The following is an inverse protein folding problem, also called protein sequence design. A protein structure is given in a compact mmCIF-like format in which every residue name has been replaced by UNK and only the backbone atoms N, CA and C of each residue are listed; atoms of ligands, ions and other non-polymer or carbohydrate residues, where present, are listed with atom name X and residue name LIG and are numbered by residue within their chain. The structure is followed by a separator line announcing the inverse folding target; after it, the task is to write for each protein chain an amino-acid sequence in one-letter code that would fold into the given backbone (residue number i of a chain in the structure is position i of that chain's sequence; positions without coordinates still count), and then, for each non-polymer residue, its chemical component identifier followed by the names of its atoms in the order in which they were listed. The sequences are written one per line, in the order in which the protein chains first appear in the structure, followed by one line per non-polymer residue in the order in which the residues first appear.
data_IF_209923652669
#
_entry.id   IF_209923652669
#
_cell.length_a   1.000
_cell.length_b   1.000
_cell.length_c   1.000
_cell.angle_alpha   90.00
_cell.angle_beta   90.00
_cell.angle_gamma   90.00
#
_symmetry.space_group_name_H-M   'P 1'
#
loop_
_entity.id
_entity.type
_entity.pdbx_description
1 polymer ?
#
# COMPACT_ATOMS: atom_id res chain seq x y z
N UNK A 1 -22.03 12.91 38.13
CA UNK A 1 -22.06 12.19 36.27
C UNK A 1 -22.37 13.20 35.31
N UNK A 2 -23.08 14.28 35.45
CA UNK A 2 -23.78 15.00 34.16
C UNK A 2 -22.34 16.31 33.85
N UNK A 3 -21.12 16.11 34.74
CA UNK A 3 -19.69 17.06 34.10
C UNK A 3 -19.32 16.45 32.91
N UNK A 4 -19.43 14.83 32.66
CA UNK A 4 -18.38 14.42 31.68
C UNK A 4 -18.93 14.49 30.67
N UNK A 5 -20.18 14.53 29.98
CA UNK A 5 -21.08 14.76 28.67
C UNK A 5 -21.50 16.27 28.60
N UNK A 6 -20.47 17.49 29.04
CA UNK A 6 -20.91 18.53 29.29
C UNK A 6 -19.32 19.05 28.23
N UNK A 7 -18.09 18.35 29.01
CA UNK A 7 -17.15 18.28 28.20
C UNK A 7 -16.60 17.84 26.82
N UNK A 8 -17.77 17.39 26.90
CA UNK A 8 -17.75 16.65 25.24
C UNK A 8 -18.25 17.32 24.06
N UNK A 9 -19.44 18.23 24.68
CA UNK A 9 -19.70 19.05 23.60
C UNK A 9 -19.31 20.68 23.21
N UNK A 10 -18.42 20.62 24.45
CA UNK A 10 -17.68 21.98 23.72
C UNK A 10 -16.47 22.38 22.59
N UNK A 11 -17.51 23.43 21.55
CA UNK A 11 -16.67 23.14 20.17
C UNK A 11 -14.87 23.62 20.97
N UNK A 12 -13.91 22.63 20.74
CA UNK A 12 -12.75 22.96 20.15
C UNK A 12 -12.51 24.26 19.16
N UNK A 13 -12.10 25.06 20.44
CA UNK A 13 -11.15 25.95 19.12
C UNK A 13 -9.96 25.44 19.02
N UNK A 14 -10.09 24.50 17.81
CA UNK A 14 -8.64 24.26 17.09
C UNK A 14 -7.92 24.96 16.67
N UNK A 15 -6.88 25.26 16.78
CA UNK A 15 -6.33 26.12 15.78
C UNK A 15 -5.76 26.23 14.72
N UNK A 16 -6.04 27.26 13.64
CA UNK A 16 -6.21 27.11 12.13
C UNK A 16 -5.60 25.89 11.45
N UNK A 17 -4.42 25.49 11.93
CA UNK A 17 -3.40 24.26 11.37
C UNK A 17 -3.82 22.80 11.95
N UNK A 18 -4.52 22.72 13.13
CA UNK A 18 -5.73 21.37 13.49
C UNK A 18 -6.92 21.33 12.34
N UNK A 19 -7.34 22.78 12.36
CA UNK A 19 -8.61 22.78 11.34
C UNK A 19 -8.42 22.23 9.96
N UNK A 20 -7.16 22.85 9.13
CA UNK A 20 -6.52 22.39 8.26
C UNK A 20 -6.26 20.71 8.06
N UNK A 21 -5.86 20.64 9.17
CA UNK A 21 -5.35 19.05 9.04
C UNK A 21 -6.38 18.22 9.24
N UNK A 22 -7.95 18.73 9.76
CA UNK A 22 -8.51 17.75 10.24
C UNK A 22 -9.45 18.08 8.99
N UNK A 23 -9.78 18.99 8.20
CA UNK A 23 -10.36 18.98 6.97
C UNK A 23 -9.58 18.27 5.93
N UNK A 24 -8.05 18.10 5.57
CA UNK A 24 -7.55 17.31 4.95
C UNK A 24 -7.72 16.41 5.29
N UNK A 25 -7.59 15.43 6.38
CA UNK A 25 -7.82 13.93 6.43
C UNK A 25 -9.64 13.62 6.34
N UNK A 26 -10.36 14.40 6.32
CA UNK A 26 -11.34 14.47 6.15
C UNK A 26 -12.08 14.08 4.57
N UNK A 27 -11.08 14.95 3.68
CA UNK A 27 -11.71 15.13 2.54
C UNK A 27 -10.19 13.67 2.07
N UNK A 28 -9.63 13.26 2.60
CA UNK A 28 -8.75 12.05 2.42
C UNK A 28 -9.68 11.14 2.16
N UNK A 29 -9.98 10.53 3.25
CA UNK A 29 -11.19 9.34 3.79
C UNK A 29 -12.43 9.53 3.40
N UNK A 30 -13.15 10.44 2.49
CA UNK A 30 -14.08 10.57 1.86
C UNK A 30 -15.02 10.86 2.48
N UNK A 31 -15.32 11.37 3.78
CA UNK A 31 -16.31 11.29 4.75
C UNK A 31 -17.30 12.36 4.53
N UNK A 32 -17.62 13.13 3.47
CA UNK A 32 -18.33 13.70 2.98
C UNK A 32 -19.11 13.11 1.92
N UNK A 33 -18.67 12.15 1.51
CA UNK A 33 -19.09 11.59 0.25
C UNK A 33 -20.01 9.77 0.39
N UNK A 34 -20.97 9.59 -0.17
CA UNK A 34 -21.53 8.76 -0.58
C UNK A 34 -20.96 7.92 -1.17
N UNK A 35 -21.80 6.34 -0.54
CA UNK A 35 -21.50 5.38 -1.43
C UNK A 35 -20.66 5.08 -2.84
N UNK A 36 -21.25 6.24 -3.75
CA UNK A 36 -21.16 6.26 -5.42
C UNK A 36 -20.16 6.99 -5.21
N UNK A 37 -20.29 8.00 -4.43
CA UNK A 37 -18.86 8.84 -5.10
C UNK A 37 -17.39 8.60 -4.66
N UNK A 38 -17.69 7.69 -3.04
CA UNK A 38 -16.46 6.86 -3.22
C UNK A 38 -15.50 6.11 -4.02
N UNK A 39 -17.13 5.85 -4.54
CA UNK A 39 -16.60 4.43 -6.12
C UNK A 39 -16.02 5.04 -6.78
N UNK A 40 -16.45 6.38 -7.24
CA UNK A 40 -15.60 7.15 -8.44
C UNK A 40 -14.07 8.02 -7.77
N UNK A 41 -14.27 8.47 -6.86
CA UNK A 41 -12.51 8.60 -6.35
C UNK A 41 -11.98 7.72 -6.15
N UNK A 42 -12.57 6.56 -5.81
CA UNK A 42 -11.63 5.22 -5.95
C UNK A 42 -11.34 5.17 -7.74
N UNK A 43 -11.86 4.86 -8.50
CA UNK A 43 -12.07 5.01 -9.83
C UNK A 43 -10.76 5.88 -10.34
N UNK A 44 -11.26 6.90 -9.75
CA UNK A 44 -10.04 8.29 -10.42
C UNK A 44 -8.77 8.00 -9.45
N UNK A 45 -8.74 7.82 -8.52
CA UNK A 45 -7.56 7.41 -7.99
C UNK A 45 -6.71 6.34 -8.09
N UNK A 46 -6.91 5.67 -8.99
CA UNK A 46 -6.71 4.17 -9.67
C UNK A 46 -6.09 5.08 -11.20
N UNK A 47 -6.76 5.85 -11.86
CA UNK A 47 -6.63 6.05 -13.04
C UNK A 47 -5.34 6.94 -12.99
N UNK A 48 -5.41 8.05 -12.16
CA UNK A 48 -4.32 8.87 -11.70
C UNK A 48 -2.81 8.15 -10.84
N UNK A 49 -2.61 7.50 -10.32
CA UNK A 49 -1.84 6.07 -10.08
C UNK A 49 -1.10 5.60 -11.19
N UNK A 50 -2.01 5.21 -12.46
CA UNK A 50 -1.58 4.48 -13.48
C UNK A 50 -1.27 5.47 -14.52
N UNK A 51 -1.40 6.34 -14.59
CA UNK A 51 -1.16 7.93 -15.54
C UNK A 51 0.48 8.47 -14.94
N UNK A 52 0.43 8.19 -13.33
CA UNK A 52 2.00 8.63 -13.07
C UNK A 52 2.96 7.59 -13.55
N UNK A 53 2.47 6.62 -13.04
CA UNK A 53 3.68 5.39 -13.80
C UNK A 53 3.45 5.77 -15.04
N UNK A 54 2.53 5.94 -16.09
CA UNK A 54 2.55 5.64 -17.62
C UNK A 54 3.49 6.75 -17.57
N UNK A 55 3.28 7.76 -17.19
CA UNK A 55 4.32 9.26 -17.88
C UNK A 55 5.79 9.11 -16.90
N UNK A 56 5.92 8.46 -15.98
CA UNK A 56 7.22 8.33 -15.50
C UNK A 56 8.40 7.43 -16.17
N UNK A 57 7.29 6.31 -16.99
CA UNK A 57 7.87 5.20 -17.83
C UNK A 57 8.48 5.79 -18.98
N UNK A 58 7.66 6.58 -19.88
CA UNK A 58 7.51 7.41 -20.96
C UNK A 58 8.49 8.28 -21.22
N UNK A 59 8.57 9.19 -19.80
CA UNK A 59 10.05 9.79 -19.36
C UNK A 59 11.36 9.03 -19.72
N UNK A 60 11.85 7.87 -19.23
CA UNK A 60 12.68 7.32 -19.20
C UNK A 60 13.42 6.53 -20.70
N UNK A 61 11.46 6.34 -20.91
CA UNK A 61 12.27 5.57 -22.53
C UNK A 61 12.38 6.68 -23.53
N UNK A 62 12.06 7.48 -23.50
CA UNK A 62 12.60 8.74 -24.29
C UNK A 62 14.07 9.52 -24.04
N UNK A 63 14.96 8.88 -22.59
CA UNK A 63 16.34 9.36 -22.29
C UNK A 63 16.68 8.04 -22.24
N UNK A 64 16.66 7.14 -22.59
CA UNK A 64 17.27 5.84 -22.55
C UNK A 64 18.65 6.03 -23.02
N UNK A 65 18.86 6.80 -24.34
CA UNK A 65 20.45 7.47 -24.42
C UNK A 65 21.64 8.08 -23.49
N UNK A 66 20.50 9.08 -22.64
CA UNK A 66 21.08 9.34 -21.60
C UNK A 66 21.18 8.23 -20.19
N UNK A 67 21.36 6.98 -20.07
CA UNK A 67 21.15 5.96 -18.91
C UNK A 67 22.66 5.60 -18.34
N UNK A 68 23.87 6.11 -19.04
CA UNK A 68 25.26 6.15 -17.80
C UNK A 68 24.96 7.68 -17.06
N UNK A 69 24.29 8.47 -16.93
CA UNK A 69 24.13 10.25 -16.50
C UNK A 69 24.16 9.45 -14.60
N UNK A 70 24.22 9.99 -14.22
CA UNK A 70 23.43 9.91 -13.06
C UNK A 70 22.36 10.36 -12.55
N UNK A 71 21.85 11.46 -13.08
CA UNK A 71 20.53 11.96 -13.12
C UNK A 71 19.44 10.95 -13.55
N UNK A 72 19.57 9.85 -14.39
CA UNK A 72 18.85 8.96 -15.48
C UNK A 72 18.85 7.88 -14.06
N UNK A 73 20.03 7.29 -13.83
CA UNK A 73 20.07 6.22 -13.44
C UNK A 73 19.09 6.97 -11.52
N UNK A 74 19.49 7.89 -10.95
CA UNK A 74 19.02 8.23 -9.71
C UNK A 74 17.08 7.98 -9.89
N UNK A 75 16.77 8.84 -10.70
CA UNK A 75 15.37 8.84 -11.57
C UNK A 75 14.66 7.62 -11.42
N UNK A 76 15.75 6.20 -12.44
CA UNK A 76 15.30 4.66 -12.47
C UNK A 76 15.06 4.31 -10.77
N UNK A 77 16.00 4.11 -10.15
CA UNK A 77 16.17 3.55 -8.42
C UNK A 77 14.79 4.37 -8.07
N UNK A 78 14.58 6.01 -7.94
CA UNK A 78 13.38 6.41 -7.60
C UNK A 78 11.62 6.29 -7.59
N UNK A 79 11.75 5.59 -9.15
CA UNK A 79 10.40 5.26 -9.90
C UNK A 79 10.35 3.49 -9.26
N UNK A 80 11.42 2.86 -8.86
CA UNK A 80 11.44 1.66 -7.99
C UNK A 80 11.37 1.77 -7.31
N UNK A 81 11.67 2.85 -6.22
CA UNK A 81 11.51 2.98 -4.68
C UNK A 81 10.12 3.27 -4.32
N UNK A 82 9.61 3.84 -5.76
CA UNK A 82 7.96 4.38 -5.52
C UNK A 82 7.02 3.47 -5.60
N UNK A 83 7.30 2.97 -6.98
CA UNK A 83 6.19 2.28 -7.43
C UNK A 83 5.87 0.94 -6.81
N UNK A 84 7.31 0.47 -6.91
CA UNK A 84 7.65 -1.08 -5.98
C UNK A 84 7.49 -1.15 -4.64
N UNK A 85 8.38 -0.14 -4.02
CA UNK A 85 8.42 -0.19 -2.62
C UNK A 85 7.67 0.53 -1.66
N UNK A 86 6.54 0.93 -2.59
CA UNK A 86 5.38 1.92 -1.47
C UNK A 86 4.24 0.58 -1.69
N UNK A 87 3.50 0.07 -2.52
CA UNK A 87 2.64 -1.19 -2.52
C UNK A 87 3.28 -1.82 -1.62
N UNK A 88 4.30 -2.73 -1.38
CA UNK A 88 5.17 -3.30 -0.77
C UNK A 88 5.28 -2.87 0.85
N UNK A 89 5.79 -1.80 1.22
CA UNK A 89 6.09 -1.20 2.57
C UNK A 89 4.35 -1.02 3.07
N UNK A 90 2.88 -0.55 2.13
CA UNK A 90 1.78 -0.76 2.51
C UNK A 90 1.51 -2.13 2.60
N UNK A 91 1.45 -3.74 1.84
CA UNK A 91 1.33 -4.96 2.57
C UNK A 91 1.87 -4.75 3.42
N UNK A 92 3.24 -4.85 4.02
CA UNK A 92 3.59 -4.95 4.86
C UNK A 92 3.42 -4.33 6.29
N UNK A 93 2.68 -3.02 6.29
CA UNK A 93 2.08 -2.43 7.21
C UNK A 93 1.04 -3.09 7.79
N UNK A 94 0.01 -3.87 6.72
CA UNK A 94 -1.13 -4.44 7.35
C UNK A 94 -0.70 -6.05 7.79
N UNK A 95 0.45 -6.47 7.00
CA UNK A 95 0.76 -7.93 7.83
C UNK A 95 1.67 -7.72 9.32
N UNK A 96 1.96 -6.81 9.78
CA UNK A 96 2.48 -6.23 10.81
C UNK A 96 1.23 -5.65 11.95
N UNK A 97 0.46 -5.00 11.61
CA UNK A 97 -0.87 -4.74 12.03
C UNK A 97 -1.73 -5.87 12.40
N UNK A 98 -1.70 -7.11 11.30
CA UNK A 98 -2.09 -8.61 12.35
C UNK A 98 -1.34 -9.14 13.07
N UNK A 99 -0.42 -9.31 12.69
CA UNK A 99 0.79 -9.79 14.04
C UNK A 99 1.18 -8.67 15.25
N UNK A 100 1.20 -7.59 15.52
CA UNK A 100 1.05 -6.99 16.71
C UNK A 100 -0.46 -6.78 17.62
N UNK A 101 -0.33 -7.70 18.47
CA UNK A 101 -1.53 -7.47 19.31
C UNK A 101 -2.24 -6.24 19.89
N UNK A 102 -3.55 -6.04 19.87
CA UNK A 102 -4.10 -5.07 20.44
C UNK A 102 -3.81 -4.38 21.56
N UNK A 103 -2.80 -4.72 22.52
CA UNK A 103 -2.90 -4.39 23.51
C UNK A 103 -1.44 -4.35 23.79
N UNK A 104 -0.51 -4.32 23.15
CA UNK A 104 0.69 -4.11 22.74
C UNK A 104 0.67 -2.31 22.49
N UNK A 105 1.76 -1.91 23.80
CA UNK A 105 2.03 -0.11 23.35
C UNK A 105 3.49 -0.18 23.75
N UNK A 106 4.03 0.15 22.61
CA UNK A 106 3.13 1.88 21.63
C UNK A 106 3.36 0.83 20.10
N UNK A 107 2.11 0.20 20.08
CA UNK A 107 1.59 -0.51 19.01
C UNK A 107 2.24 0.43 17.38
N UNK A 108 1.37 1.31 17.71
CA UNK A 108 1.39 2.61 16.53
C UNK A 108 2.95 3.11 15.92
N UNK A 109 3.74 3.01 16.81
CA UNK A 109 5.05 3.13 16.49
C UNK A 109 5.79 1.98 16.11
N UNK A 110 5.77 1.02 16.41
CA UNK A 110 6.26 -0.46 15.76
C UNK A 110 5.57 -0.80 14.15
N UNK A 111 4.16 -0.57 14.04
CA UNK A 111 3.51 -0.29 12.78
C UNK A 111 4.06 0.43 11.57
N UNK A 112 3.88 1.99 12.33
CA UNK A 112 4.37 2.87 11.08
C UNK A 112 6.45 2.96 10.94
N UNK A 113 6.63 2.28 12.05
CA UNK A 113 8.19 1.88 11.93
C UNK A 113 8.41 0.88 10.72
N UNK A 114 7.56 -0.11 10.92
CA UNK A 114 7.83 -1.69 10.08
C UNK A 114 7.37 -1.09 8.93
N UNK A 115 6.86 0.11 8.42
CA UNK A 115 6.34 0.51 6.77
C UNK A 115 7.54 1.51 6.38
N UNK A 116 8.12 1.98 7.33
CA UNK A 116 9.35 3.13 7.01
C UNK A 116 10.37 2.32 6.46
N UNK A 117 10.92 0.92 7.30
CA UNK A 117 11.72 0.23 7.05
C UNK A 117 11.56 -0.72 5.75
N UNK A 118 10.74 -0.95 6.00
CA UNK A 118 9.97 -1.93 4.18
C UNK A 118 10.65 -1.34 3.38
N UNK A 119 9.83 0.00 3.28
CA UNK A 119 10.11 0.90 2.67
C UNK A 119 11.55 1.20 1.95
N UNK A 120 12.26 1.79 2.68
CA UNK A 120 13.64 1.84 2.63
C UNK A 120 14.20 0.18 2.30
N UNK A 121 14.01 -0.74 2.61
CA UNK A 121 14.64 -1.97 2.07
C UNK A 121 14.64 -2.18 0.76
N UNK A 122 13.47 -1.86 -0.02
CA UNK A 122 13.12 -1.62 -1.49
C UNK A 122 13.88 -1.00 -1.99
N UNK A 123 14.25 0.37 -1.14
CA UNK A 123 15.35 1.04 -1.89
C UNK A 123 16.85 0.37 -1.92
N UNK A 124 17.13 -0.12 -1.08
CA UNK A 124 18.80 -1.43 -0.61
C UNK A 124 18.65 -2.25 -1.68
N UNK A 125 17.10 -2.69 -1.96
CA UNK A 125 17.31 -4.20 -3.06
C UNK A 125 17.36 -3.26 -4.28
N UNK A 126 17.05 -2.52 -4.88
CA UNK A 126 16.89 -1.42 -6.06
C UNK A 126 18.59 -1.38 -5.89
N UNK A 127 19.86 -0.94 -5.40
CA UNK A 127 20.66 -0.67 -5.46
C UNK A 127 22.12 -2.21 -5.61
N UNK A 128 20.93 -2.97 -4.65
CA UNK A 128 21.88 -4.42 -4.82
C UNK A 128 21.64 -5.44 -5.71
N UNK A 129 20.59 -4.98 -6.42
CA UNK A 129 20.22 -5.93 -7.78
C UNK A 129 20.30 -5.25 -9.07
N UNK A 130 20.52 -5.79 -10.37
CA UNK A 130 20.27 -5.69 -11.48
C UNK A 130 18.15 -5.28 -11.56
N UNK A 131 17.77 -3.43 -11.93
CA UNK A 131 16.37 -3.57 -11.58
C UNK A 131 15.56 -4.48 -12.26
N UNK A 132 15.96 -5.63 -13.38
CA UNK A 132 15.41 -6.53 -13.89
C UNK A 132 15.23 -7.64 -12.62
N UNK A 133 16.44 -7.72 -11.96
CA UNK A 133 16.22 -8.65 -10.69
C UNK A 133 15.74 -8.55 -9.72
N UNK A 134 15.30 -6.98 -9.15
CA UNK A 134 14.56 -6.37 -8.25
C UNK A 134 13.30 -6.18 -8.63
N UNK A 135 13.08 -5.83 -9.86
CA UNK A 135 11.35 -5.74 -10.06
C UNK A 135 10.97 -7.54 -10.02
N UNK A 136 11.66 -8.60 -10.22
CA UNK A 136 11.06 -9.89 -10.17
C UNK A 136 10.66 -10.08 -8.53
N UNK A 137 11.50 -9.74 -7.94
CA UNK A 137 12.01 -9.76 -6.22
C UNK A 137 10.90 -8.70 -5.77
N UNK A 138 10.50 -7.96 -5.86
CA UNK A 138 9.46 -7.27 -5.34
C UNK A 138 8.19 -7.59 -5.42
N UNK A 139 8.00 -7.99 -6.93
CA UNK A 139 6.70 -8.28 -7.50
C UNK A 139 6.06 -9.53 -6.42
N UNK A 140 7.09 -10.62 -6.55
CA UNK A 140 7.23 -11.81 -6.05
C UNK A 140 6.84 -11.65 -4.49
N UNK A 141 7.80 -10.79 -3.69
CA UNK A 141 7.51 -10.55 -2.29
C UNK A 141 6.55 -9.67 -2.04
N UNK A 142 5.72 -8.93 -2.60
CA UNK A 142 4.59 -7.97 -2.03
C UNK A 142 3.36 -9.12 -2.51
N UNK A 143 3.54 -10.07 -3.53
CA UNK A 143 2.17 -11.21 -3.73
C UNK A 143 2.44 -12.09 -2.68
N UNK A 144 3.92 -12.58 -2.14
CA UNK A 144 3.77 -13.71 -1.04
C UNK A 144 3.15 -12.81 0.23
N UNK A 145 3.67 -11.68 0.27
CA UNK A 145 2.87 -10.53 1.81
C UNK A 145 1.21 -10.55 1.49
N UNK A 146 0.70 -9.94 0.75
CA UNK A 146 -0.53 -10.16 -0.01
C UNK A 146 -1.09 -11.19 0.46
N UNK A 147 -0.87 -12.70 -0.10
CA UNK A 147 -1.31 -14.13 0.38
C UNK A 147 -1.51 -14.49 1.80
N UNK A 148 -0.07 -14.02 2.51
CA UNK A 148 0.03 -14.42 4.13
C UNK A 148 -0.89 -13.51 4.84
N UNK A 149 -1.17 -12.36 4.39
CA UNK A 149 -1.67 -11.55 5.78
C UNK A 149 -3.42 -12.28 5.64
N UNK A 150 -4.03 -13.01 4.91
CA UNK A 150 -5.04 -13.96 5.13
C UNK A 150 -4.69 -14.75 6.23
N UNK A 151 -3.73 -15.69 5.24
CA UNK A 151 -3.33 -16.95 6.25
C UNK A 151 -2.94 -16.40 7.91
N UNK A 152 -2.22 -15.61 8.58
CA UNK A 152 -1.93 -14.69 9.50
C UNK A 152 -3.12 -14.80 10.51
N UNK A 153 -4.29 -14.15 9.32
CA UNK A 153 -5.85 -13.54 10.15
C UNK A 153 -6.35 -14.88 10.70
N UNK A 154 -5.99 -16.07 9.79
CA UNK A 154 -6.91 -16.75 10.67
C UNK A 154 -6.43 -17.72 11.96
N UNK A 155 -4.88 -17.28 11.69
CA UNK A 155 -3.96 -17.53 13.02
C UNK A 155 -4.10 -17.11 14.25
N UNK A 156 -4.33 -15.86 14.06
CA UNK A 156 -3.15 -14.84 14.74
C UNK A 156 -4.62 -14.17 15.56
N UNK A 157 -6.01 -14.01 14.83
CA UNK A 157 -7.07 -13.21 14.71
C UNK A 157 -8.20 -13.88 14.25
N UNK A 158 -8.50 -14.95 15.07
CA UNK A 158 -9.45 -16.11 14.34
C UNK A 158 -11.14 -15.33 14.02
N UNK A 159 -11.09 -14.40 14.81
CA UNK A 159 -12.26 -13.66 14.58
C UNK A 159 -12.41 -13.01 13.45
N UNK A 160 -11.29 -12.13 12.84
CA UNK A 160 -11.19 -11.39 11.93
C UNK A 160 -10.83 -12.01 10.52
N UNK A 161 -10.74 -13.79 10.42
CA UNK A 161 -10.47 -14.28 10.07
C UNK A 161 -11.73 -14.81 8.39
N UNK A 162 -11.14 -14.81 7.05
CA UNK A 162 -12.72 -15.07 6.39
C UNK A 162 -13.24 -15.73 6.37
N UNK A 163 -13.11 -17.19 7.22
CA UNK A 163 -14.10 -17.94 7.56
C UNK A 163 -15.00 -17.90 8.04
N UNK A 164 -13.80 -16.91 9.59
CA UNK A 164 -15.25 -16.59 10.71
C UNK A 164 -16.24 -15.28 10.14
N UNK A 165 -15.38 -14.46 9.74
CA UNK A 165 -16.17 -13.54 8.56
C UNK A 165 -17.41 -13.46 8.13
N UNK A 166 -16.98 -14.39 7.28
CA UNK A 166 -18.28 -15.43 6.33
C UNK A 166 -19.52 -15.78 7.08
N UNK A 167 -19.24 -16.35 8.05
CA UNK A 167 -20.50 -17.45 9.36
C UNK A 167 -21.09 -16.07 9.86
N UNK A 168 -20.42 -15.40 10.43
CA UNK A 168 -20.81 -13.57 11.56
C UNK A 168 -21.50 -12.65 10.46
N UNK A 169 -20.82 -12.71 8.75
CA UNK A 169 -22.25 -11.96 7.93
C UNK A 169 -21.04 -10.32 7.82
N UNK A 170 -20.32 -10.42 8.72
CA UNK A 170 -19.06 -9.14 8.69
C UNK A 170 -18.57 -8.78 7.08
N UNK A 171 -19.56 -8.27 6.55
CA UNK A 171 -19.25 -8.15 4.82
C UNK A 171 -17.50 -7.21 4.79
N UNK A 172 -17.31 -6.45 5.50
CA UNK A 172 -16.42 -4.95 5.51
C UNK A 172 -14.89 -5.67 5.59
N UNK A 173 -15.25 -7.52 6.68
CA UNK A 173 -13.75 -8.22 7.02
C UNK A 173 -13.71 -9.00 5.56
N UNK A 174 -14.65 -9.27 4.78
CA UNK A 174 -14.65 -10.43 3.97
C UNK A 174 -14.27 -9.60 2.83
N UNK A 175 -14.52 -8.51 2.42
CA UNK A 175 -13.92 -7.84 1.74
C UNK A 175 -12.35 -7.29 1.31
N UNK A 176 -12.04 -7.08 2.59
CA UNK A 176 -10.86 -7.02 2.95
C UNK A 176 -9.84 -7.95 2.39
N UNK A 177 -10.15 -8.87 2.67
CA UNK A 177 -9.37 -10.07 2.61
C UNK A 177 -9.37 -10.83 1.28
N UNK A 178 -10.68 -10.49 0.56
CA UNK A 178 -10.90 -10.96 -0.65
C UNK A 178 -10.11 -9.93 -1.32
N UNK A 179 -9.78 -8.33 -1.00
CA UNK A 179 -9.04 -7.75 -2.16
C UNK A 179 -7.10 -7.61 -2.02
N UNK A 180 -7.24 -8.04 -0.51
CA UNK A 180 -5.58 -8.59 -0.33
C UNK A 180 -5.68 -9.81 -1.38
N UNK A 181 -6.10 -10.78 -1.55
CA UNK A 181 -6.07 -11.90 -2.32
C UNK A 181 -6.30 -11.76 -3.84
N UNK A 182 -7.27 -10.72 -4.12
CA UNK A 182 -7.22 -10.46 -5.95
C UNK A 182 -6.22 -9.44 -6.20
N UNK A 183 -5.53 -8.75 -5.11
CA UNK A 183 -4.51 -8.08 -5.39
C UNK A 183 -3.11 -8.65 -5.64
N UNK A 184 -3.02 -9.61 -4.81
CA UNK A 184 -1.61 -10.41 -4.45
C UNK A 184 -1.63 -11.53 -5.95
N UNK A 185 -3.24 -11.79 -6.46
CA UNK A 185 -3.00 -12.24 -7.69
C UNK A 185 -2.65 -11.73 -9.26
N UNK A 186 -3.47 -10.46 -9.09
CA UNK A 186 -2.77 -9.54 -9.89
C UNK A 186 -0.94 -9.20 -10.21
N UNK A 187 -0.30 -9.06 -8.80
CA UNK A 187 0.87 -8.98 -9.35
C UNK A 187 1.55 -10.24 -9.83
N UNK A 188 0.95 -11.31 -9.57
CA UNK A 188 1.52 -12.81 -10.37
C UNK A 188 0.88 -12.69 -11.64
N UNK A 189 0.48 -12.06 -11.90
CA UNK A 189 -0.37 -11.93 -13.56
C UNK A 189 0.63 -11.19 -14.08
N UNK A 190 0.85 -9.59 -13.51
CA UNK A 190 2.16 -8.72 -13.86
C UNK A 190 3.32 -9.39 -13.72
N UNK A 191 3.84 -10.37 -12.69
CA UNK A 191 5.25 -10.55 -12.46
C UNK A 191 5.42 -12.30 -13.85
N UNK A 192 4.16 -12.54 -14.19
CA UNK A 192 4.36 -13.70 -15.66
C UNK A 192 4.89 -12.77 -16.69
N UNK A 193 3.50 -11.98 -17.22
CA UNK A 193 3.86 -11.12 -18.01
C UNK A 193 5.22 -10.43 -18.15
N UNK A 194 5.26 -9.86 -17.30
CA UNK A 194 7.07 -9.17 -17.25
C UNK A 194 8.32 -10.32 -17.56
N UNK A 195 7.79 -11.68 -17.22
CA UNK A 195 8.68 -12.58 -17.16
C UNK A 195 8.94 -13.33 -18.31
N UNK A 196 7.79 -13.43 -19.47
CA UNK A 196 7.50 -14.10 -20.72
C UNK A 196 8.09 -12.84 -21.85
N UNK A 197 7.66 -11.67 -21.60
CA UNK A 197 8.58 -10.46 -22.39
C UNK A 197 9.69 -10.58 -22.91
N UNK A 198 10.11 -11.13 -21.62
CA UNK A 198 11.72 -10.72 -21.32
C UNK A 198 12.39 -12.50 -21.91
N UNK A 199 11.60 -13.38 -22.11
CA UNK A 199 12.14 -14.67 -22.32
C UNK A 199 11.96 -14.82 -23.79
N UNK A 200 10.70 -13.92 -24.55
CA UNK A 200 10.77 -13.99 -25.86
C UNK A 200 11.78 -12.47 -26.40
N UNK A 201 12.53 -11.85 -26.01
CA UNK A 201 13.22 -11.42 -26.53
C UNK A 201 14.77 -11.47 -26.11
N UNK A 202 14.95 -12.76 -25.74
CA UNK A 202 16.11 -13.09 -26.51
C UNK A 202 17.48 -12.64 -25.48
N UNK A 203 17.11 -12.07 -24.02
CA UNK A 203 17.98 -11.72 -22.92
C UNK A 203 18.01 -12.69 -21.97
#
# INVERSE_FOLDING_TARGET
ATNTAERLNQPRNLSAIAQLGSSSYGIHLGYFASIWMRFILACLGIIGCVMLVAGALLWQTKRIKEQKKFGYRLVRHLNFFTFLGLPFASAFYLMVNRIIPASFEPRELYEVSAFYIAWLLSLLISFSCSIRKGIIIMLYITAAVLFLIPVISVVLVPEASLLNSLKSVHWSLVGVDLALILLGLFYLVVLRFYQTKFITLGE
#
